data_IF_330457876805
#
_entry.id   IF_330457876805
#
_cell.length_a   1.000
_cell.length_b   1.000
_cell.length_c   1.000
_cell.angle_alpha   90.00
_cell.angle_beta   90.00
_cell.angle_gamma   90.00
#
_symmetry.space_group_name_H-M   'P 1'
#
loop_
_entity.id
_entity.type
_entity.pdbx_description
1 polymer ?
#
# COMPACT_ATOMS: atom_id res chain seq x y z
N UNK A 1 14.01 -18.79 -7.82
CA UNK A 1 13.28 -19.21 -6.88
C UNK A 1 12.63 -17.85 -6.19
N UNK A 2 12.06 -17.16 -6.43
CA UNK A 2 11.42 -15.86 -5.37
C UNK A 2 10.70 -16.21 -4.61
N UNK A 3 10.31 -17.22 -3.47
CA UNK A 3 9.33 -17.68 -3.06
C UNK A 3 8.75 -16.90 -1.93
N UNK A 4 9.52 -16.06 -1.73
CA UNK A 4 9.21 -14.76 -0.34
C UNK A 4 9.21 -12.76 -0.78
N UNK A 5 9.03 -12.80 -2.12
CA UNK A 5 8.72 -11.27 -2.41
C UNK A 5 8.01 -11.03 -1.73
N UNK A 6 6.50 -11.26 -1.67
CA UNK A 6 5.36 -10.66 -0.70
C UNK A 6 5.61 -10.46 0.24
N UNK A 7 6.08 -11.31 0.92
CA UNK A 7 6.93 -10.89 2.42
C UNK A 7 7.69 -9.61 2.69
N UNK A 8 8.75 -9.85 1.83
CA UNK A 8 9.64 -8.62 1.48
C UNK A 8 9.02 -7.44 1.33
N UNK A 9 8.02 -6.89 0.32
CA UNK A 9 7.24 -6.32 0.00
C UNK A 9 6.61 -5.18 1.17
N UNK A 10 5.51 -6.33 1.54
CA UNK A 10 5.24 -5.94 3.15
C UNK A 10 5.26 -5.62 4.54
N UNK A 11 6.95 -5.43 4.42
CA UNK A 11 7.69 -4.84 5.62
C UNK A 11 7.35 -3.59 5.29
N UNK A 12 7.41 -3.11 7.14
CA UNK A 12 7.25 -2.31 7.54
C UNK A 12 8.14 -0.87 6.94
N UNK A 13 9.74 -1.65 6.55
CA UNK A 13 10.62 -0.43 5.69
C UNK A 13 10.14 -0.22 4.22
N UNK A 14 9.70 -1.17 3.88
CA UNK A 14 9.15 -1.34 2.12
C UNK A 14 8.08 -0.20 2.11
N UNK A 15 7.16 -0.34 2.94
CA UNK A 15 5.96 0.07 2.77
C UNK A 15 6.29 1.87 3.36
N UNK A 16 6.54 1.53 4.38
CA UNK A 16 7.39 3.81 4.48
C UNK A 16 8.15 3.90 3.75
N UNK A 17 8.92 3.56 2.88
CA UNK A 17 9.21 4.18 1.87
C UNK A 17 9.30 4.11 0.25
N UNK A 18 7.80 3.25 0.05
CA UNK A 18 6.69 3.25 -0.84
C UNK A 18 6.14 4.34 -0.78
N UNK A 19 5.46 4.75 0.83
CA UNK A 19 4.43 5.68 0.97
C UNK A 19 5.28 6.91 0.71
N UNK A 20 6.23 7.33 1.16
CA UNK A 20 7.19 8.25 1.35
C UNK A 20 7.73 8.99 -0.46
N UNK A 21 7.76 7.85 -1.53
CA UNK A 21 8.08 8.21 -2.91
C UNK A 21 6.55 8.44 -3.47
N UNK A 22 5.19 7.67 -2.86
CA UNK A 22 4.01 8.23 -3.09
C UNK A 22 3.98 9.51 -3.35
N UNK A 23 4.00 10.29 -1.51
CA UNK A 23 3.55 11.07 -1.43
C UNK A 23 4.72 12.34 -2.37
N UNK A 24 6.49 12.34 -2.12
CA UNK A 24 7.10 12.66 -3.14
C UNK A 24 6.15 13.12 -4.76
N UNK A 25 5.45 12.06 -5.60
CA UNK A 25 5.35 12.01 -6.65
C UNK A 25 4.27 12.96 -6.91
N UNK A 26 3.43 13.60 -5.86
CA UNK A 26 2.36 14.69 -5.65
C UNK A 26 1.32 14.49 -7.05
N UNK A 27 0.91 13.26 -7.15
CA UNK A 27 -0.17 12.91 -8.34
C UNK A 27 -1.33 13.67 -7.56
N UNK A 28 -2.20 13.55 -8.66
CA UNK A 28 -4.03 13.81 -8.47
C UNK A 28 -4.25 12.54 -7.77
N UNK A 29 -5.03 12.98 -7.24
CA UNK A 29 -6.21 12.01 -6.59
C UNK A 29 -6.82 10.63 -7.75
N UNK A 30 -7.27 9.01 -7.29
CA UNK A 30 -7.99 8.34 -7.99
C UNK A 30 -9.20 8.36 -7.99
N UNK A 31 -9.72 7.49 -8.83
CA UNK A 31 -11.29 7.03 -8.82
C UNK A 31 -12.04 7.45 -7.56
N UNK A 32 -11.86 7.15 -6.68
CA UNK A 32 -11.83 7.36 -5.01
C UNK A 32 -11.76 8.62 -4.37
N UNK A 33 -11.17 9.79 -5.19
CA UNK A 33 -10.96 11.38 -5.04
C UNK A 33 -9.90 11.17 -3.53
N UNK A 34 -9.53 10.71 -2.82
CA UNK A 34 -8.23 10.45 -2.04
C UNK A 34 -7.27 11.01 -2.13
N UNK A 35 -7.06 12.19 -1.06
CA UNK A 35 -6.00 13.07 -1.43
C UNK A 35 -4.51 12.19 -0.48
N UNK A 36 -3.29 12.18 -0.61
CA UNK A 36 -2.33 12.38 0.10
C UNK A 36 -2.56 11.11 1.30
N UNK A 37 -2.62 12.71 2.14
CA UNK A 37 -3.23 12.34 3.50
C UNK A 37 -4.40 11.45 3.98
N UNK A 38 -5.28 11.63 3.20
CA UNK A 38 -5.87 10.64 3.77
C UNK A 38 -6.14 9.08 3.15
N UNK A 39 -5.04 8.68 2.07
CA UNK A 39 -4.77 7.76 1.73
C UNK A 39 -3.89 6.83 2.83
N UNK A 40 -2.87 7.78 3.49
CA UNK A 40 -1.91 7.44 4.50
C UNK A 40 -2.51 7.09 5.74
N UNK A 41 -3.90 7.90 6.11
CA UNK A 41 -4.65 7.17 7.40
C UNK A 41 -5.44 6.25 7.32
N UNK A 42 -6.11 5.99 6.00
CA UNK A 42 -6.71 4.68 5.74
C UNK A 42 -5.84 3.99 5.77
N UNK A 43 -4.48 3.68 4.91
CA UNK A 43 -3.78 2.60 4.82
C UNK A 43 -2.97 2.12 6.19
N UNK A 44 -2.81 3.24 7.56
CA UNK A 44 -2.89 2.40 8.84
C UNK A 44 -3.81 2.02 9.08
N UNK A 45 -4.95 2.84 9.29
CA UNK A 45 -6.41 1.88 9.71
C UNK A 45 -6.71 0.41 9.61
N UNK A 46 -6.12 0.07 8.03
CA UNK A 46 -6.41 -1.02 7.82
C UNK A 46 -5.16 -1.88 7.02
N UNK A 47 -3.69 -1.47 7.63
CA UNK A 47 -2.96 -2.07 6.92
C UNK A 47 -2.95 -3.98 7.57
N UNK A 48 -3.45 -4.47 8.54
CA UNK A 48 -3.60 -5.64 9.03
C UNK A 48 -4.05 -6.55 8.06
N UNK A 49 -5.42 -5.85 7.55
CA UNK A 49 -6.04 -6.57 6.50
C UNK A 49 -5.55 -6.42 4.87
N UNK A 50 -4.95 -5.18 4.45
CA UNK A 50 -4.41 -5.04 3.41
C UNK A 50 -3.19 -5.87 3.41
N UNK A 51 -2.61 -6.33 4.39
CA UNK A 51 -1.06 -7.03 4.43
C UNK A 51 -1.87 -8.37 4.54
N UNK A 52 -2.45 -9.46 4.98
CA UNK A 52 -3.09 -10.45 4.78
C UNK A 52 -3.43 -10.80 3.56
N UNK A 53 -3.81 -9.89 2.46
CA UNK A 53 -5.16 -10.20 1.47
C UNK A 53 -3.63 -9.48 0.69
N UNK A 54 -2.53 -9.38 0.67
CA UNK A 54 -1.71 -9.26 -0.14
C UNK A 54 -0.76 -10.15 -0.37
N UNK A 55 -0.37 -11.00 1.22
CA UNK A 55 -0.08 -12.42 1.43
C UNK A 55 -0.44 -13.67 1.34
N UNK A 56 -1.84 -13.55 0.95
CA UNK A 56 -2.50 -14.61 0.97
C UNK A 56 -3.34 -14.17 -0.89
N UNK A 57 -2.46 -13.52 -1.69
CA UNK A 57 -2.52 -13.09 -3.09
C UNK A 57 -4.55 -12.97 -3.18
N UNK A 58 -4.80 -12.25 -1.83
CA UNK A 58 -6.50 -12.07 -2.44
C UNK A 58 -6.74 -10.36 -2.79
N UNK A 59 -5.72 -9.90 -2.65
CA UNK A 59 -5.74 -8.05 -2.78
C UNK A 59 -6.33 -7.94 -4.17
N UNK A 60 -7.35 -7.00 -4.30
CA UNK A 60 -8.08 -6.96 -5.56
C UNK A 60 -7.80 -5.30 -5.55
N UNK A 61 -7.25 -4.71 -6.26
CA UNK A 61 -6.67 -2.97 -6.67
C UNK A 61 -8.20 -2.40 -7.32
N UNK A 62 -8.33 -1.03 -6.61
CA UNK A 62 -9.68 -0.44 -7.20
C UNK A 62 -9.11 -0.58 -8.82
N UNK A 63 -9.91 0.28 -9.21
CA UNK A 63 -10.21 0.44 -11.24
C UNK A 63 -9.38 1.65 -11.60
#
# INVERSE_FOLDING_TARGET
>A
MHEDLMEEVVTQDHATAAWLAVKRNGGAPGIDGMTTEQRRDHVRQHWETLRAKLLAGTYVPSP
#
